data_IF_565208043007
#
_entry.id   IF_565208043007
#
_cell.length_a   1.000
_cell.length_b   1.000
_cell.length_c   1.000
_cell.angle_alpha   90.00
_cell.angle_beta   90.00
_cell.angle_gamma   90.00
#
_symmetry.space_group_name_H-M   'P 1'
#
loop_
_entity.id
_entity.type
_entity.pdbx_description
1 polymer ?
#
# COMPACT_ATOMS: atom_id res chain seq x y z
N UNK A 1 -270.18 -68.51 3.34
CA UNK A 1 -269.26 -67.50 2.86
C UNK A 1 -269.07 -67.01 3.85
N UNK A 2 -268.11 -65.79 3.87
CA UNK A 2 -266.98 -65.30 3.15
C UNK A 2 -265.32 -64.93 3.74
N UNK A 3 -265.14 -64.19 3.00
CA UNK A 3 -263.75 -63.42 3.57
C UNK A 3 -263.85 -62.49 4.91
N UNK A 4 -263.13 -62.04 5.90
CA UNK A 4 -262.97 -60.29 5.77
C UNK A 4 -261.50 -59.99 6.20
N UNK A 5 -261.04 -58.86 6.26
CA UNK A 5 -259.96 -58.51 5.41
C UNK A 5 -258.76 -58.11 6.67
N UNK A 6 -259.25 -58.63 7.91
CA UNK A 6 -258.28 -58.65 9.30
C UNK A 6 -256.75 -59.12 9.14
N UNK A 7 -256.42 -60.24 8.23
CA UNK A 7 -255.21 -60.83 7.98
C UNK A 7 -254.12 -59.67 7.19
N UNK A 8 -254.88 -58.69 6.57
CA UNK A 8 -254.33 -57.72 5.48
C UNK A 8 -253.36 -56.43 6.69
N UNK A 9 -253.99 -56.44 7.73
CA UNK A 9 -253.28 -55.45 8.96
C UNK A 9 -252.27 -56.12 9.54
N UNK A 10 -252.41 -57.53 9.46
CA UNK A 10 -250.74 -58.08 10.11
C UNK A 10 -249.76 -58.50 9.51
N UNK A 11 -250.00 -58.50 8.32
CA UNK A 11 -249.08 -58.19 6.74
C UNK A 11 -248.93 -56.70 7.43
N UNK A 12 -249.61 -55.82 7.36
CA UNK A 12 -249.02 -54.17 7.40
C UNK A 12 -247.64 -54.04 8.13
N UNK A 13 -248.07 -55.01 9.88
CA UNK A 13 -247.45 -54.64 10.52
C UNK A 13 -246.17 -55.37 10.51
N UNK A 14 -246.15 -56.29 9.77
CA UNK A 14 -245.04 -57.28 9.22
C UNK A 14 -243.77 -56.22 8.90
N UNK A 15 -244.31 -55.69 7.44
CA UNK A 15 -243.63 -54.67 6.88
C UNK A 15 -242.86 -53.79 7.37
N UNK A 16 -243.55 -52.66 8.64
CA UNK A 16 -243.29 -51.86 9.41
C UNK A 16 -242.18 -52.30 9.77
N UNK A 17 -241.81 -52.92 10.57
CA UNK A 17 -240.47 -53.58 11.65
C UNK A 17 -239.94 -54.03 10.50
N UNK A 18 -239.94 -54.81 9.48
CA UNK A 18 -238.70 -54.89 8.59
C UNK A 18 -238.19 -53.68 7.86
N UNK A 19 -238.91 -52.68 7.79
CA UNK A 19 -238.10 -51.78 7.50
C UNK A 19 -237.08 -50.87 8.14
N UNK A 20 -237.73 -50.85 10.05
CA UNK A 20 -236.92 -50.59 11.22
C UNK A 20 -235.57 -51.56 11.06
N UNK A 21 -235.61 -52.55 10.63
CA UNK A 21 -234.11 -53.63 10.92
C UNK A 21 -233.23 -53.11 9.77
N UNK A 22 -233.83 -52.66 8.65
CA UNK A 22 -232.78 -52.28 7.63
C UNK A 22 -231.84 -50.80 7.91
N UNK A 23 -232.97 -49.81 8.64
CA UNK A 23 -232.47 -48.34 9.36
C UNK A 23 -231.50 -48.81 10.41
N UNK A 24 -231.55 -49.80 11.06
CA UNK A 24 -230.72 -50.00 12.25
C UNK A 24 -229.51 -50.89 11.58
N UNK A 25 -229.31 -51.72 10.74
CA UNK A 25 -228.47 -51.94 10.04
C UNK A 25 -227.00 -50.76 9.57
N UNK A 26 -227.98 -50.08 9.25
CA UNK A 26 -226.96 -48.76 7.90
C UNK A 26 -226.77 -47.80 9.17
N UNK A 27 -226.97 -47.70 10.22
CA UNK A 27 -226.69 -47.25 11.41
C UNK A 27 -225.11 -47.62 11.73
N UNK A 28 -225.62 -48.68 12.12
CA UNK A 28 -224.12 -49.83 12.83
C UNK A 28 -223.17 -49.50 11.85
N UNK A 29 -223.49 -49.54 10.50
CA UNK A 29 -222.58 -49.34 9.70
C UNK A 29 -221.57 -48.00 9.52
N UNK A 30 -222.13 -47.41 9.92
CA UNK A 30 -221.83 -45.98 10.00
C UNK A 30 -220.70 -46.28 11.27
N UNK A 31 -221.08 -46.12 12.43
CA UNK A 31 -220.29 -45.87 13.63
C UNK A 31 -219.31 -46.74 13.11
N UNK A 32 -218.92 -48.09 12.79
CA UNK A 32 -217.79 -48.59 11.94
C UNK A 32 -216.51 -48.12 11.09
N UNK A 33 -217.43 -47.03 10.46
CA UNK A 33 -216.50 -46.06 9.58
C UNK A 33 -215.84 -45.06 10.20
N UNK A 34 -216.76 -44.72 11.18
CA UNK A 34 -216.30 -43.74 11.84
C UNK A 34 -215.05 -44.02 12.91
N UNK A 35 -214.91 -45.19 13.49
CA UNK A 35 -214.23 -45.96 14.42
C UNK A 35 -212.78 -46.23 13.49
N UNK A 36 -212.62 -46.43 12.28
CA UNK A 36 -211.89 -46.54 11.59
C UNK A 36 -211.00 -45.55 10.97
N UNK A 37 -211.78 -44.21 10.98
CA UNK A 37 -211.02 -42.93 10.68
C UNK A 37 -210.18 -42.34 11.96
N UNK A 38 -210.81 -42.99 13.11
CA UNK A 38 -209.86 -42.36 14.51
C UNK A 38 -208.59 -43.13 14.65
N UNK A 39 -208.86 -44.49 14.52
CA UNK A 39 -207.38 -45.77 14.40
C UNK A 39 -206.26 -44.80 13.25
N UNK A 40 -206.33 -44.47 12.39
CA UNK A 40 -205.95 -43.90 11.27
C UNK A 40 -204.79 -42.94 11.36
N UNK A 41 -205.78 -41.53 12.23
CA UNK A 41 -205.45 -40.58 12.53
C UNK A 41 -204.09 -40.66 13.68
N UNK A 42 -204.56 -41.32 14.86
CA UNK A 42 -203.67 -41.85 15.87
C UNK A 42 -201.84 -42.32 15.38
N UNK A 43 -202.22 -43.03 14.35
CA UNK A 43 -201.05 -43.58 13.05
C UNK A 43 -200.27 -42.73 12.95
N UNK A 44 -200.92 -41.43 12.05
CA UNK A 44 -200.43 -40.88 11.59
C UNK A 44 -199.60 -39.71 12.11
N UNK A 45 -199.88 -39.38 13.30
CA UNK A 45 -199.16 -38.75 14.62
C UNK A 45 -197.88 -39.30 15.28
N UNK A 46 -198.29 -40.35 15.48
CA UNK A 46 -197.28 -41.41 15.93
C UNK A 46 -195.85 -41.34 15.11
N UNK A 47 -196.04 -41.60 14.20
CA UNK A 47 -195.03 -41.83 12.62
C UNK A 47 -194.44 -40.12 12.68
N UNK A 48 -194.80 -39.08 13.41
CA UNK A 48 -193.76 -37.64 13.01
C UNK A 48 -193.44 -37.90 14.11
N UNK A 49 -193.71 -38.23 15.77
CA UNK A 49 -193.00 -38.48 16.66
C UNK A 49 -191.71 -39.30 16.77
N UNK A 50 -192.04 -40.12 16.25
CA UNK A 50 -190.82 -41.45 15.28
C UNK A 50 -189.49 -40.34 15.16
N UNK A 51 -190.21 -39.69 13.56
CA UNK A 51 -189.16 -39.25 12.94
C UNK A 51 -188.20 -37.68 13.64
N UNK A 52 -189.13 -37.22 14.64
CA UNK A 52 -188.60 -36.02 15.48
C UNK A 52 -187.23 -36.41 16.05
N UNK A 53 -188.13 -37.65 17.07
CA UNK A 53 -186.57 -37.72 17.92
C UNK A 53 -184.92 -38.58 17.00
N UNK A 54 -185.73 -39.36 16.02
CA UNK A 54 -184.42 -39.63 15.14
C UNK A 54 -183.38 -38.63 14.65
N UNK A 55 -184.22 -37.45 14.05
CA UNK A 55 -183.45 -36.47 13.86
C UNK A 55 -182.31 -35.96 14.65
N UNK A 56 -182.85 -35.69 15.98
CA UNK A 56 -182.31 -35.27 17.23
C UNK A 56 -181.17 -36.33 17.59
N UNK A 57 -181.01 -37.34 17.88
CA UNK A 57 -180.36 -38.28 18.00
C UNK A 57 -178.92 -38.38 16.63
N UNK A 58 -179.52 -38.26 15.86
CA UNK A 58 -178.38 -37.92 14.50
C UNK A 58 -177.24 -36.56 14.96
N UNK A 59 -177.90 -35.85 15.04
CA UNK A 59 -177.12 -34.32 15.41
C UNK A 59 -175.99 -34.25 16.53
N UNK A 60 -176.96 -35.11 17.87
CA UNK A 60 -175.93 -35.64 19.08
C UNK A 60 -174.30 -36.31 18.63
N UNK A 61 -174.88 -36.90 17.53
CA UNK A 61 -173.75 -38.34 17.29
C UNK A 61 -172.61 -37.35 16.97
N UNK A 62 -173.10 -36.61 15.86
CA UNK A 62 -172.08 -35.51 14.96
C UNK A 62 -171.21 -34.27 15.52
N UNK A 63 -172.07 -34.02 16.66
CA UNK A 63 -171.43 -33.14 17.54
C UNK A 63 -170.39 -33.92 18.79
N UNK A 64 -170.51 -35.19 19.10
CA UNK A 64 -170.05 -35.78 19.84
C UNK A 64 -168.37 -36.33 19.17
N UNK A 65 -168.85 -36.70 17.66
CA UNK A 65 -167.19 -37.36 16.59
C UNK A 65 -166.61 -36.14 16.65
N UNK A 66 -167.11 -34.75 16.86
CA UNK A 66 -166.10 -33.42 16.45
C UNK A 66 -165.74 -32.97 17.28
N UNK A 67 -166.20 -33.50 18.55
CA UNK A 67 -165.58 -33.00 20.04
C UNK A 67 -164.18 -34.48 20.39
N UNK A 68 -164.99 -35.45 20.25
CA UNK A 68 -163.52 -36.55 20.20
C UNK A 68 -162.39 -36.52 18.69
N UNK A 69 -162.61 -36.12 17.87
CA UNK A 69 -161.52 -35.82 16.48
C UNK A 69 -160.95 -34.69 17.02
N UNK A 70 -161.55 -33.21 17.88
CA UNK A 70 -160.48 -32.58 18.07
C UNK A 70 -159.34 -32.60 19.67
N UNK A 71 -160.08 -33.43 20.43
CA UNK A 71 -159.22 -34.01 21.66
C UNK A 71 -158.35 -34.65 21.29
N UNK A 72 -158.46 -35.85 20.04
CA UNK A 72 -157.37 -36.63 19.61
C UNK A 72 -156.31 -36.01 18.95
N UNK A 73 -156.54 -34.81 18.28
CA UNK A 73 -155.35 -34.07 17.38
C UNK A 73 -154.65 -33.16 18.80
N UNK A 74 -155.38 -32.56 19.74
CA UNK A 74 -154.50 -31.97 20.86
C UNK A 74 -153.64 -32.72 21.80
N UNK A 75 -154.10 -33.84 21.82
CA UNK A 75 -153.74 -35.07 22.55
C UNK A 75 -152.06 -35.51 21.81
N UNK A 76 -152.29 -35.31 20.12
CA UNK A 76 -151.49 -35.55 19.65
C UNK A 76 -150.32 -35.02 19.32
N UNK A 77 -150.85 -33.56 19.29
CA UNK A 77 -150.04 -32.49 19.48
C UNK A 77 -149.17 -32.10 20.45
N UNK A 78 -149.43 -33.09 21.92
CA UNK A 78 -148.93 -32.10 23.19
C UNK A 78 -147.96 -33.37 23.20
N UNK A 79 -147.96 -34.60 22.47
CA UNK A 79 -147.00 -36.00 22.79
C UNK A 79 -145.69 -35.35 21.62
N UNK A 80 -146.42 -34.96 20.67
CA UNK A 80 -145.13 -34.33 19.87
C UNK A 80 -144.26 -33.19 20.09
N UNK A 81 -144.64 -32.16 20.87
CA UNK A 81 -144.07 -31.34 22.14
C UNK A 81 -143.11 -31.82 22.87
N UNK A 82 -143.79 -32.75 23.71
CA UNK A 82 -143.15 -33.59 24.52
C UNK A 82 -141.93 -34.24 24.22
N UNK A 83 -142.11 -35.20 22.87
CA UNK A 83 -141.11 -35.77 22.12
C UNK A 83 -140.13 -34.84 21.41
N UNK A 84 -140.22 -33.73 21.10
CA UNK A 84 -139.33 -32.21 20.87
C UNK A 84 -138.66 -31.83 21.98
N UNK A 85 -139.21 -31.70 23.36
CA UNK A 85 -138.25 -31.18 23.98
C UNK A 85 -137.51 -32.81 24.38
N UNK A 86 -137.64 -33.87 24.47
CA UNK A 86 -136.96 -35.05 24.82
C UNK A 86 -135.56 -34.67 23.81
N UNK A 87 -135.76 -34.73 23.21
CA UNK A 87 -135.08 -35.14 21.79
C UNK A 87 -134.00 -33.75 21.79
N UNK A 88 -134.29 -32.72 22.27
CA UNK A 88 -133.68 -31.12 22.22
C UNK A 88 -132.65 -31.63 23.69
N UNK A 89 -133.39 -32.13 24.66
CA UNK A 89 -132.36 -32.06 26.22
C UNK A 89 -131.74 -33.13 25.16
N UNK A 90 -131.80 -34.28 25.10
CA UNK A 90 -130.95 -35.77 24.38
C UNK A 90 -129.98 -34.89 23.85
N UNK A 91 -129.77 -33.99 22.67
CA UNK A 91 -128.98 -33.67 21.71
C UNK A 91 -128.15 -32.70 22.40
N UNK A 92 -128.54 -31.96 23.50
CA UNK A 92 -127.42 -30.99 24.35
C UNK A 92 -126.95 -31.61 25.15
N UNK A 93 -127.49 -32.93 26.16
CA UNK A 93 -126.62 -33.97 26.51
C UNK A 93 -125.63 -34.16 25.74
N UNK A 94 -125.46 -34.96 24.69
CA UNK A 94 -124.66 -35.23 23.67
C UNK A 94 -123.59 -34.34 23.78
N UNK A 95 -123.74 -33.34 22.97
CA UNK A 95 -123.29 -32.37 22.90
C UNK A 95 -122.47 -31.68 23.65
N UNK A 96 -122.54 -31.87 24.97
CA UNK A 96 -122.05 -31.45 26.06
C UNK A 96 -120.73 -32.57 26.60
N UNK A 97 -121.46 -33.45 26.73
CA UNK A 97 -120.43 -34.89 26.84
C UNK A 97 -118.99 -34.69 25.79
N UNK A 98 -119.79 -35.05 24.44
CA UNK A 98 -118.79 -34.85 23.56
C UNK A 98 -117.51 -33.93 23.10
N UNK A 99 -118.01 -32.27 23.70
CA UNK A 99 -116.92 -31.59 24.17
C UNK A 99 -116.23 -31.74 25.34
N UNK A 100 -116.74 -32.40 26.44
CA UNK A 100 -116.22 -32.66 27.67
C UNK A 100 -115.14 -33.81 27.47
N UNK A 101 -115.21 -34.54 26.52
CA UNK A 101 -114.29 -35.58 25.98
C UNK A 101 -113.34 -35.11 25.34
N UNK A 102 -113.70 -34.40 23.94
CA UNK A 102 -112.44 -33.46 23.36
C UNK A 102 -111.65 -32.92 24.57
N UNK A 103 -112.00 -31.63 25.17
CA UNK A 103 -111.56 -31.14 26.25
C UNK A 103 -110.45 -31.83 26.94
N UNK A 104 -110.82 -33.39 27.50
CA UNK A 104 -110.07 -34.47 27.84
C UNK A 104 -109.53 -34.21 26.98
N UNK A 105 -109.31 -34.90 25.68
CA UNK A 105 -108.69 -35.44 24.93
C UNK A 105 -107.00 -34.79 24.65
N UNK A 106 -107.61 -32.86 24.34
CA UNK A 106 -106.62 -32.42 24.52
C UNK A 106 -105.97 -32.22 25.48
N UNK A 107 -106.19 -31.86 26.84
CA UNK A 107 -105.70 -31.85 27.76
C UNK A 107 -104.53 -32.78 27.67
N UNK A 108 -105.37 -34.41 27.65
CA UNK A 108 -103.85 -35.48 27.86
C UNK A 108 -103.15 -35.41 26.88
N UNK A 109 -103.48 -35.23 25.59
CA UNK A 109 -102.69 -34.84 24.19
C UNK A 109 -101.67 -33.89 24.86
N UNK A 110 -101.91 -32.70 25.24
CA UNK A 110 -100.68 -31.60 25.40
C UNK A 110 -99.68 -32.26 26.95
N UNK A 111 -100.57 -32.47 27.82
CA UNK A 111 -99.99 -33.46 28.87
C UNK A 111 -98.75 -34.70 28.33
N UNK A 112 -98.35 -35.12 27.47
CA UNK A 112 -98.18 -36.30 26.78
C UNK A 112 -96.66 -35.55 26.10
N UNK A 113 -97.12 -34.43 25.20
CA UNK A 113 -96.33 -33.53 24.79
C UNK A 113 -95.95 -33.24 25.75
N UNK A 114 -95.61 -31.84 26.35
CA UNK A 114 -94.73 -31.70 27.49
C UNK A 114 -94.04 -32.61 28.67
N UNK A 115 -94.62 -34.01 28.95
CA UNK A 115 -93.62 -35.08 29.12
C UNK A 115 -92.60 -35.56 28.39
N UNK A 116 -92.69 -35.24 26.49
CA UNK A 116 -91.82 -35.98 26.06
C UNK A 116 -90.78 -34.74 25.63
N UNK A 117 -91.56 -33.34 25.72
CA UNK A 117 -90.21 -32.32 25.62
C UNK A 117 -89.64 -32.11 26.47
N UNK A 118 -89.82 -32.51 27.77
CA UNK A 118 -89.26 -32.60 28.90
C UNK A 118 -88.27 -33.89 29.27
N UNK A 119 -88.64 -34.70 28.34
CA UNK A 119 -87.50 -35.67 28.77
C UNK A 119 -86.44 -36.19 27.41
N UNK A 120 -86.91 -35.27 26.50
CA UNK A 120 -85.54 -34.96 25.44
C UNK A 120 -85.00 -33.59 25.77
N UNK A 121 -85.15 -32.83 26.34
CA UNK A 121 -84.38 -31.88 27.17
C UNK A 121 -83.53 -32.45 28.02
N UNK A 122 -84.16 -32.84 29.09
CA UNK A 122 -82.98 -33.68 30.20
C UNK A 122 -82.23 -34.91 29.45
N UNK A 123 -82.32 -35.29 28.71
CA UNK A 123 -81.68 -36.60 27.93
C UNK A 123 -80.47 -35.54 27.46
N UNK A 124 -81.18 -34.42 26.57
CA UNK A 124 -80.31 -33.72 25.86
C UNK A 124 -78.75 -33.05 26.81
N UNK A 125 -79.31 -32.72 27.85
CA UNK A 125 -78.44 -31.99 29.43
C UNK A 125 -77.78 -32.83 29.23
N UNK A 126 -78.11 -34.08 29.50
CA UNK A 126 -76.84 -35.45 30.15
C UNK A 126 -75.99 -35.33 29.04
N UNK A 127 -76.91 -35.27 27.75
CA UNK A 127 -75.29 -35.94 26.70
C UNK A 127 -74.38 -34.93 26.93
N UNK A 128 -74.73 -33.15 26.77
CA UNK A 128 -73.62 -32.53 26.64
C UNK A 128 -72.91 -32.67 27.84
N UNK A 129 -73.09 -32.70 29.28
CA UNK A 129 -72.58 -32.74 30.10
C UNK A 129 -71.59 -33.96 29.87
N UNK A 130 -71.96 -35.29 29.50
CA UNK A 130 -70.75 -36.55 29.04
C UNK A 130 -69.99 -35.88 28.17
N UNK A 131 -70.31 -35.08 27.21
CA UNK A 131 -69.50 -34.95 26.29
C UNK A 131 -68.24 -33.66 26.66
N UNK A 132 -69.12 -32.97 27.46
CA UNK A 132 -68.22 -31.63 28.37
C UNK A 132 -66.88 -32.43 28.99
N UNK A 133 -67.86 -33.34 29.85
CA UNK A 133 -66.71 -34.15 30.94
C UNK A 133 -66.08 -35.00 29.72
N UNK A 134 -66.01 -35.55 28.84
CA UNK A 134 -65.33 -36.04 27.53
C UNK A 134 -64.46 -35.74 27.23
N UNK A 135 -64.63 -34.14 26.42
CA UNK A 135 -63.22 -33.34 25.96
C UNK A 135 -62.60 -33.05 26.90
N UNK A 136 -62.91 -32.30 28.30
CA UNK A 136 -61.98 -31.85 28.92
C UNK A 136 -60.84 -32.89 29.53
N UNK A 137 -61.59 -34.23 29.50
CA UNK A 137 -60.50 -35.45 29.76
C UNK A 137 -59.36 -35.78 29.09
N UNK A 138 -60.06 -35.69 27.76
CA UNK A 138 -59.05 -36.06 26.47
C UNK A 138 -58.05 -34.88 26.56
N UNK A 139 -58.96 -33.50 26.45
CA UNK A 139 -57.81 -31.96 26.66
C UNK A 139 -56.90 -31.93 27.96
N UNK A 140 -56.92 -32.43 29.15
CA UNK A 140 -56.24 -32.73 29.97
C UNK A 140 -55.32 -33.73 29.42
N UNK A 141 -55.48 -34.91 29.02
CA UNK A 141 -54.56 -36.28 28.60
C UNK A 141 -53.80 -35.83 27.72
N UNK A 142 -54.21 -35.33 26.46
CA UNK A 142 -53.43 -34.19 25.36
C UNK A 142 -52.19 -33.51 26.04
N UNK A 143 -52.90 -32.59 26.51
CA UNK A 143 -51.92 -31.59 27.60
C UNK A 143 -50.75 -32.41 28.32
N UNK A 144 -50.96 -33.18 28.92
CA UNK A 144 -49.73 -34.24 30.06
C UNK A 144 -48.92 -34.89 28.74
N UNK A 145 -49.39 -35.42 27.45
CA UNK A 145 -48.72 -36.34 27.28
C UNK A 145 -47.61 -34.96 26.46
N UNK A 146 -48.52 -33.69 26.18
CA UNK A 146 -47.72 -32.76 25.37
C UNK A 146 -46.63 -32.83 26.48
N UNK A 147 -47.13 -31.98 27.45
CA UNK A 147 -46.25 -31.39 28.51
C UNK A 147 -44.61 -32.75 29.09
N UNK A 148 -45.01 -33.94 28.90
CA UNK A 148 -43.70 -34.60 29.10
C UNK A 148 -43.01 -35.01 27.66
N UNK A 149 -43.85 -34.82 26.60
CA UNK A 149 -42.90 -34.74 25.54
C UNK A 149 -42.11 -33.90 25.62
N UNK A 150 -42.28 -32.33 25.47
CA UNK A 150 -41.56 -31.16 25.69
C UNK A 150 -40.47 -31.30 26.55
N UNK A 151 -40.56 -32.04 27.64
CA UNK A 151 -39.43 -32.47 28.85
C UNK A 151 -38.12 -33.12 28.37
N UNK A 152 -38.96 -34.27 27.48
CA UNK A 152 -38.04 -35.00 27.27
C UNK A 152 -36.98 -34.18 26.12
N UNK A 153 -37.54 -33.92 25.22
CA UNK A 153 -36.99 -33.47 23.83
C UNK A 153 -35.93 -32.22 24.71
N UNK A 154 -36.30 -31.01 25.54
CA UNK A 154 -35.64 -30.53 26.42
C UNK A 154 -34.24 -30.71 27.05
N UNK A 155 -34.41 -31.78 27.81
CA UNK A 155 -33.32 -32.93 28.18
C UNK A 155 -31.95 -33.37 27.14
N UNK A 156 -32.93 -34.16 26.10
CA UNK A 156 -32.05 -34.79 25.31
C UNK A 156 -31.29 -34.12 24.49
N UNK A 157 -32.14 -32.99 24.04
CA UNK A 157 -31.33 -31.49 23.32
C UNK A 157 -30.42 -31.01 24.44
N UNK A 158 -30.78 -30.86 25.49
CA UNK A 158 -29.46 -30.33 26.37
C UNK A 158 -28.44 -31.28 26.51
N UNK A 159 -28.77 -32.83 26.46
CA UNK A 159 -27.37 -33.19 26.54
C UNK A 159 -26.89 -33.65 25.27
N UNK A 160 -27.39 -33.67 24.54
CA UNK A 160 -26.65 -33.10 22.86
C UNK A 160 -25.84 -32.21 23.09
N UNK A 161 -26.01 -30.56 23.14
CA UNK A 161 -25.50 -29.40 23.49
C UNK A 161 -24.30 -29.88 24.61
N UNK A 162 -24.41 -30.15 25.48
CA UNK A 162 -23.56 -30.38 26.22
C UNK A 162 -22.22 -31.23 25.99
N UNK A 163 -22.97 -32.56 25.15
CA UNK A 163 -21.88 -33.05 24.32
C UNK A 163 -20.74 -32.34 23.12
N UNK A 164 -21.52 -31.42 22.81
CA UNK A 164 -20.91 -31.06 21.46
C UNK A 164 -19.92 -29.87 21.97
N UNK A 165 -20.78 -29.26 22.78
CA UNK A 165 -19.52 -28.58 23.34
C UNK A 165 -18.35 -28.83 24.11
N UNK A 166 -18.44 -29.89 24.89
CA UNK A 166 -17.06 -30.87 25.68
C UNK A 166 -16.57 -31.08 23.80
N UNK A 167 -16.64 -31.84 22.92
CA UNK A 167 -16.05 -32.20 21.67
C UNK A 167 -15.46 -31.13 20.93
N UNK A 168 -16.06 -29.99 21.03
CA UNK A 168 -15.93 -28.88 20.80
C UNK A 168 -14.59 -28.35 21.47
N UNK A 169 -14.64 -28.37 22.53
CA UNK A 169 -13.81 -27.75 24.15
C UNK A 169 -12.18 -28.62 23.62
N UNK A 170 -12.57 -29.98 23.64
CA UNK A 170 -11.30 -30.73 22.98
C UNK A 170 -10.43 -30.29 22.00
N UNK A 171 -11.31 -30.35 20.89
CA UNK A 171 -10.61 -29.94 19.43
C UNK A 171 -10.02 -29.17 19.70
N UNK A 172 -10.45 -27.55 20.12
CA UNK A 172 -9.59 -26.49 20.24
C UNK A 172 -8.11 -26.48 21.21
N UNK A 173 -8.80 -27.34 22.07
CA UNK A 173 -7.55 -27.78 23.14
C UNK A 173 -6.38 -28.09 22.60
N UNK A 174 -6.59 -29.45 21.96
CA UNK A 174 -5.86 -30.35 21.09
C UNK A 174 -4.98 -30.12 20.21
N UNK A 175 -5.85 -28.83 19.41
CA UNK A 175 -5.52 -27.84 18.57
C UNK A 175 -4.24 -26.45 18.66
N UNK A 176 -4.73 -25.78 20.15
CA UNK A 176 -4.08 -25.17 20.58
C UNK A 176 -2.63 -25.93 20.95
N UNK A 177 -2.71 -27.31 21.30
CA UNK A 177 -1.69 -27.70 22.06
C UNK A 177 -0.68 -28.27 21.13
N UNK A 178 -0.83 -28.64 19.86
CA UNK A 178 -0.20 -29.28 18.19
C UNK A 178 0.16 -27.77 18.00
N UNK A 179 -0.55 -26.26 18.05
CA UNK A 179 0.09 -25.60 17.70
C UNK A 179 1.27 -25.06 18.47
N UNK A 180 1.53 -25.27 19.85
CA UNK A 180 2.40 -24.76 21.18
C UNK A 180 3.18 -25.86 20.53
N UNK A 181 3.53 -26.75 20.35
CA UNK A 181 4.32 -27.69 20.18
C UNK A 181 5.22 -27.52 18.66
N UNK A 182 4.54 -27.30 17.82
CA UNK A 182 4.85 -26.56 16.68
C UNK A 182 6.02 -25.33 16.79
N UNK A 183 5.18 -24.32 17.09
CA UNK A 183 5.99 -23.33 17.71
C UNK A 183 7.68 -23.62 18.48
N UNK A 184 7.31 -24.45 19.58
CA UNK A 184 8.36 -24.85 20.08
C UNK A 184 9.55 -25.42 19.61
N UNK A 185 9.03 -26.16 18.30
CA UNK A 185 10.44 -27.33 17.45
C UNK A 185 10.72 -26.21 16.38
N UNK A 186 10.05 -25.91 15.53
CA UNK A 186 10.16 -24.78 15.16
C UNK A 186 11.38 -23.36 15.59
N UNK A 187 11.23 -23.06 17.01
CA UNK A 187 11.91 -22.47 18.09
C UNK A 187 13.26 -22.76 18.00
N UNK A 188 13.42 -24.07 18.41
CA UNK A 188 14.57 -25.68 18.52
C UNK A 188 15.59 -25.37 17.04
N UNK A 189 14.70 -25.52 16.00
CA UNK A 189 15.29 -25.40 14.76
C UNK A 189 16.13 -23.96 14.25
N UNK A 190 15.06 -23.02 14.88
CA UNK A 190 15.55 -21.83 14.68
C UNK A 190 17.22 -21.38 15.36
N UNK A 191 17.41 -21.71 16.64
CA UNK A 191 18.23 -21.38 17.43
C UNK A 191 19.53 -22.23 16.90
N UNK A 192 19.25 -23.51 16.62
CA UNK A 192 20.04 -24.69 15.97
C UNK A 192 20.86 -23.83 14.59
N UNK A 193 20.17 -23.76 13.64
CA UNK A 193 20.29 -22.49 12.86
C UNK A 193 20.90 -20.96 12.90
N UNK A 194 20.98 -20.59 13.88
CA UNK A 194 21.59 -19.24 14.41
C UNK A 194 23.18 -19.90 15.02
N UNK A 195 22.91 -20.87 15.79
CA UNK A 195 24.66 -21.16 16.05
C UNK A 195 25.45 -22.05 15.17
N UNK A 196 24.79 -22.27 14.24
CA UNK A 196 25.48 -22.98 12.78
C UNK A 196 26.28 -21.67 12.48
N UNK A 197 25.01 -20.75 11.79
CA UNK A 197 25.28 -19.41 10.86
C UNK A 197 27.07 -18.98 11.91
N UNK A 198 26.79 -18.69 13.30
CA UNK A 198 27.78 -18.18 14.38
C UNK A 198 28.97 -18.86 14.30
N UNK A 199 28.94 -20.41 13.98
CA UNK A 199 30.28 -21.06 14.18
C UNK A 199 31.12 -20.71 12.55
N UNK A 200 30.06 -20.74 11.70
CA UNK A 200 30.43 -20.76 10.32
C UNK A 200 30.94 -19.24 10.28
N UNK A 201 30.88 -18.11 10.73
CA UNK A 201 30.99 -16.59 10.31
C UNK A 201 32.32 -17.04 11.70
N UNK A 202 32.49 -17.40 12.53
CA UNK A 202 33.78 -17.49 13.72
C UNK A 202 34.67 -18.13 12.71
N UNK A 203 34.24 -19.66 12.03
CA UNK A 203 35.15 -19.60 11.02
C UNK A 203 35.93 -18.87 9.86
N UNK A 204 35.10 -18.30 9.34
CA UNK A 204 35.43 -17.14 8.19
C UNK A 204 36.39 -16.04 8.70
N UNK A 205 35.86 -15.74 9.79
CA UNK A 205 36.30 -14.63 10.31
C UNK A 205 37.98 -15.28 10.73
N UNK A 206 37.88 -16.27 11.37
CA UNK A 206 39.41 -16.59 11.79
C UNK A 206 40.53 -17.10 10.62
N UNK A 207 39.61 -18.01 9.29
CA UNK A 207 40.35 -17.73 7.95
C UNK A 207 40.82 -16.54 7.38
N UNK A 208 40.11 -15.36 7.57
CA UNK A 208 40.49 -13.97 7.36
C UNK A 208 41.34 -13.35 7.76
N UNK A 209 41.59 -13.51 9.27
CA UNK A 209 42.29 -13.00 9.93
C UNK A 209 44.02 -13.32 9.77
N UNK A 210 43.80 -14.88 9.47
CA UNK A 210 45.22 -15.63 9.47
C UNK A 210 45.72 -15.30 7.93
N UNK A 211 44.64 -15.15 6.75
CA UNK A 211 45.19 -14.95 5.60
C UNK A 211 46.06 -13.40 5.87
N UNK A 212 45.27 -12.42 6.27
CA UNK A 212 46.03 -10.93 6.72
C UNK A 212 47.36 -11.22 7.50
N UNK A 213 47.27 -12.04 8.44
CA UNK A 213 48.33 -11.61 9.01
C UNK A 213 49.09 -12.74 8.44
N UNK A 214 49.75 -13.55 7.39
CA UNK A 214 50.31 -14.19 6.51
C UNK A 214 50.70 -13.06 5.38
N UNK A 215 49.73 -12.13 4.47
CA UNK A 215 50.00 -11.09 3.94
C UNK A 215 50.63 -9.68 4.20
N UNK A 216 50.34 -9.65 5.70
CA UNK A 216 51.30 -8.21 6.48
C UNK A 216 52.65 -8.78 6.74
N UNK A 217 52.65 -10.26 7.17
CA UNK A 217 54.26 -10.61 7.67
C UNK A 217 54.89 -10.80 5.93
N UNK A 218 54.67 -11.11 5.00
CA UNK A 218 55.09 -10.76 3.69
C UNK A 218 55.47 -9.51 3.21
N UNK A 219 54.27 -9.13 3.47
CA UNK A 219 54.84 -7.21 2.98
C UNK A 219 55.96 -6.80 3.85
N UNK A 220 55.96 -6.97 5.16
CA UNK A 220 57.12 -6.78 6.06
C UNK A 220 58.34 -7.20 5.55
N UNK A 221 58.29 -8.76 5.21
CA UNK A 221 59.37 -9.43 4.95
C UNK A 221 60.02 -8.52 3.34
N UNK A 222 58.97 -8.40 2.41
CA UNK A 222 59.59 -8.20 1.42
C UNK A 222 59.85 -6.39 1.26
N UNK A 223 59.42 -5.43 2.64
CA UNK A 223 60.10 -4.25 3.05
C UNK A 223 61.71 -4.44 3.44
N UNK A 224 61.56 -5.43 4.69
CA UNK A 224 63.05 -5.69 5.00
C UNK A 224 64.04 -5.92 3.81
N UNK A 225 63.58 -6.96 2.91
CA UNK A 225 64.63 -7.53 2.54
C UNK A 225 65.03 -6.07 0.67
N UNK A 226 64.07 -5.74 0.56
CA UNK A 226 64.13 -4.13 -0.02
C UNK A 226 65.41 -3.11 0.56
N UNK A 227 64.95 -3.07 1.57
CA UNK A 227 65.81 -1.88 2.57
C UNK A 227 67.49 -2.97 2.60
N UNK A 228 67.47 -4.00 2.62
CA UNK A 228 69.01 -4.37 2.89
C UNK A 228 69.22 -4.43 1.32
N UNK A 229 68.66 -4.05 0.65
CA UNK A 229 69.03 -4.39 -0.97
C UNK A 229 69.62 -3.27 -1.29
N UNK A 230 68.67 -1.93 -1.03
CA UNK A 230 68.92 -0.60 -0.81
C UNK A 230 70.33 -0.14 0.19
N UNK A 231 70.44 -0.32 1.21
CA UNK A 231 71.23 -0.69 2.36
C UNK A 231 73.14 -1.24 1.25
N UNK A 232 72.84 -1.76 0.84
CA UNK A 232 74.09 -2.79 0.35
C UNK A 232 74.08 -1.92 -1.17
N UNK A 233 73.37 -1.57 -1.62
CA UNK A 233 73.64 -0.67 -2.92
C UNK A 233 74.12 0.52 -2.90
N UNK A 234 73.96 1.42 -1.41
CA UNK A 234 74.40 2.47 -1.10
C UNK A 234 75.64 2.72 -0.46
N UNK A 235 76.08 0.90 0.07
CA UNK A 235 77.61 0.63 0.46
C UNK A 235 78.45 0.49 -0.49
N UNK A 236 78.16 -0.30 -1.84
CA UNK A 236 78.78 -0.14 -3.18
C UNK A 236 78.52 0.89 -4.16
N UNK A 237 77.88 2.06 -3.76
CA UNK A 237 77.88 3.32 -4.62
C UNK A 237 79.44 4.17 -3.54
N UNK A 238 79.07 4.06 -1.86
CA UNK A 238 80.04 4.60 -1.68
C UNK A 238 81.33 4.45 -1.43
N UNK A 239 81.65 2.76 -1.78
CA UNK A 239 83.06 2.16 -2.01
C UNK A 239 83.36 2.95 -3.61
N UNK A 240 82.70 2.69 -4.52
CA UNK A 240 82.91 2.81 -5.94
C UNK A 240 83.33 4.31 -5.94
N UNK A 241 82.62 5.30 -5.41
CA UNK A 241 83.13 7.09 -5.14
C UNK A 241 84.39 7.23 -4.48
N UNK A 242 84.70 6.14 -3.42
CA UNK A 242 85.80 6.72 -2.71
C UNK A 242 87.12 5.71 -3.56
N UNK A 243 87.01 4.71 -4.47
CA UNK A 243 87.66 4.20 -5.12
C UNK A 243 88.30 5.31 -6.62
N UNK A 244 87.48 5.75 -7.03
CA UNK A 244 87.39 6.72 -8.12
C UNK A 244 87.51 7.90 -7.64
N UNK A 245 87.77 8.72 -6.30
CA UNK A 245 88.32 9.14 -5.54
C UNK A 245 89.66 9.26 -5.46
N UNK A 246 90.35 7.84 -4.91
CA UNK A 246 91.73 7.72 -4.65
C UNK A 246 92.56 7.15 -5.93
N UNK A 247 91.73 7.70 -6.82
CA UNK A 247 91.86 6.99 -8.72
C UNK A 247 92.32 8.38 -9.43
N UNK A 248 91.35 9.49 -8.56
CA UNK A 248 92.22 11.00 -9.03
C UNK A 248 92.62 11.37 -8.34
N UNK A 249 93.00 11.34 -7.04
CA UNK A 249 94.09 11.78 -6.22
C UNK A 249 95.13 11.53 -6.68
N UNK A 250 95.07 9.70 -6.43
CA UNK A 250 96.89 9.57 -7.03
C UNK A 250 97.08 9.91 -8.50
N UNK A 251 96.26 10.24 -9.46
CA UNK A 251 96.42 10.82 -10.58
C UNK A 251 97.07 12.51 -10.87
N UNK A 252 96.09 13.40 -9.69
CA UNK A 252 96.46 14.72 -9.52
C UNK A 252 97.86 14.61 -8.78
N UNK A 253 98.20 13.99 -7.85
CA UNK A 253 99.43 13.57 -7.17
C UNK A 253 101.00 13.58 -8.14
N UNK A 254 100.49 12.21 -8.98
CA UNK A 254 101.32 12.38 -10.29
C UNK A 254 101.19 13.13 -11.23
N UNK A 255 100.49 13.84 -11.68
CA UNK A 255 100.54 14.87 -12.55
C UNK A 255 101.22 16.30 -12.11
N UNK A 256 100.67 16.65 -10.77
CA UNK A 256 101.68 17.55 -9.92
C UNK A 256 102.99 17.21 -9.72
N UNK A 257 103.37 16.09 -9.54
CA UNK A 257 105.19 15.72 -9.48
C UNK A 257 105.51 15.67 -11.31
N UNK A 258 105.21 15.44 -11.77
CA UNK A 258 105.53 15.46 -13.19
C UNK A 258 105.50 17.31 -13.23
N UNK A 259 104.84 17.87 -13.25
CA UNK A 259 104.83 19.51 -13.63
C UNK A 259 105.58 19.95 -12.88
N UNK A 260 105.76 19.47 -11.36
CA UNK A 260 106.95 20.21 -10.41
C UNK A 260 108.71 19.65 -11.04
N UNK A 261 108.87 18.70 -11.24
CA UNK A 261 109.79 18.01 -12.57
C UNK A 261 110.59 18.63 -13.65
N UNK A 262 109.30 19.02 -14.29
CA UNK A 262 109.26 19.86 -15.62
C UNK A 262 109.56 21.06 -15.00
N UNK A 263 109.16 21.80 -13.83
CA UNK A 263 109.60 22.86 -13.44
C UNK A 263 110.77 22.99 -12.94
N UNK A 264 111.78 22.18 -12.17
CA UNK A 264 112.61 22.28 -11.68
C UNK A 264 113.80 21.77 -13.17
N UNK A 265 113.59 21.34 -13.87
CA UNK A 265 114.20 21.17 -15.09
C UNK A 265 114.28 22.46 -15.64
N UNK A 266 113.77 23.18 -15.94
CA UNK A 266 113.41 24.49 -16.39
C UNK A 266 114.21 25.56 -15.81
N UNK A 267 113.54 25.53 -14.31
CA UNK A 267 114.56 26.14 -13.65
C UNK A 267 116.13 25.99 -13.55
N UNK A 268 116.77 24.64 -13.55
CA UNK A 268 118.23 24.81 -13.88
C UNK A 268 118.31 24.78 -15.12
N UNK A 269 117.72 24.63 -16.12
CA UNK A 269 118.08 24.77 -17.34
C UNK A 269 118.55 26.37 -17.43
N UNK A 270 117.60 27.26 -16.97
CA UNK A 270 117.44 28.68 -17.06
C UNK A 270 118.89 29.14 -16.33
N UNK A 271 118.52 28.37 -15.05
CA UNK A 271 120.48 28.87 -13.82
C UNK A 271 121.14 28.88 -14.69
N UNK A 272 121.67 27.28 -15.36
CA UNK A 272 122.61 26.90 -15.93
C UNK A 272 122.93 27.80 -17.33
N UNK A 273 122.03 28.64 -17.88
CA UNK A 273 122.48 29.48 -19.10
C UNK A 273 122.28 30.64 -18.86
N UNK A 274 122.18 30.95 -17.34
CA UNK A 274 122.32 32.27 -16.62
C UNK A 274 123.94 32.35 -16.21
N UNK A 275 124.18 31.02 -15.40
CA UNK A 275 125.68 30.75 -15.12
C UNK A 275 126.44 31.17 -16.14
N UNK A 276 126.19 30.36 -17.35
CA UNK A 276 127.08 30.39 -18.48
C UNK A 276 127.37 31.65 -19.18
N UNK A 277 126.13 32.77 -19.27
CA UNK A 277 126.19 34.12 -20.07
C UNK A 277 126.82 34.41 -19.00
N UNK A 278 126.83 34.65 -17.75
CA UNK A 278 127.71 35.82 -16.56
C UNK A 278 129.25 35.28 -16.84
N UNK A 279 129.37 33.81 -16.94
CA UNK A 279 131.11 33.59 -17.28
C UNK A 279 131.74 34.04 -18.54
N UNK A 280 130.77 33.87 -19.62
CA UNK A 280 131.63 34.29 -20.74
C UNK A 280 131.70 35.58 -21.01
N UNK A 281 130.64 36.52 -19.91
CA UNK A 281 130.52 38.08 -19.60
C UNK A 281 132.31 38.27 -19.08
N UNK A 282 132.48 37.84 -18.29
CA UNK A 282 133.53 37.83 -17.01
C UNK A 282 134.69 37.77 -18.15
N UNK A 283 134.96 37.16 -18.76
CA UNK A 283 135.89 36.18 -19.54
C UNK A 283 136.52 37.71 -21.00
N UNK A 284 135.35 38.12 -21.44
CA UNK A 284 135.27 38.73 -22.61
C UNK A 284 136.06 40.18 -21.58
N UNK A 285 135.35 40.25 -20.51
CA UNK A 285 135.94 41.41 -19.42
C UNK A 285 137.80 41.31 -19.10
N UNK A 286 138.06 40.26 -19.07
CA UNK A 286 139.36 40.44 -18.36
C UNK A 286 140.21 40.19 -19.43
N UNK A 287 140.12 39.13 -20.50
CA UNK A 287 140.99 39.52 -21.74
C UNK A 287 140.63 41.25 -22.59
N UNK A 288 139.33 42.13 -22.40
CA UNK A 288 139.85 43.56 -22.94
C UNK A 288 140.97 44.56 -21.63
N UNK A 289 140.84 43.64 -20.52
CA UNK A 289 141.86 45.04 -19.50
C UNK A 289 142.82 44.76 -19.68
N UNK A 290 143.66 43.72 -20.56
CA UNK A 290 144.76 43.44 -20.55
C UNK A 290 146.03 43.79 -21.98
N UNK A 291 144.74 44.19 -22.67
CA UNK A 291 145.33 44.32 -23.81
C UNK A 291 145.67 45.91 -24.25
N UNK A 292 147.05 46.39 -24.31
CA UNK A 292 147.97 47.49 -24.40
C UNK A 292 146.94 48.41 -25.65
N UNK A 293 146.58 47.68 -26.26
CA UNK A 293 145.95 48.96 -27.59
C UNK A 293 144.29 49.80 -26.65
N UNK A 294 143.94 49.47 -25.69
CA UNK A 294 142.87 50.15 -24.84
C UNK A 294 143.51 50.42 -23.74
N UNK A 295 144.82 51.34 -23.74
CA UNK A 295 145.54 51.70 -22.64
C UNK A 295 146.29 53.03 -22.71
N UNK A 296 146.25 53.61 -23.98
CA UNK A 296 147.29 54.86 -24.24
C UNK A 296 147.24 55.91 -23.40
N UNK A 297 148.52 56.32 -22.41
CA UNK A 297 148.53 57.11 -21.56
C UNK A 297 149.02 57.88 -22.07
N UNK A 298 149.97 58.62 -22.78
CA UNK A 298 151.13 59.68 -23.14
C UNK A 298 151.19 59.42 -24.74
N UNK A 299 151.10 60.78 -25.16
CA UNK A 299 151.83 60.95 -26.48
C UNK A 299 153.69 61.16 -26.42
N UNK A 300 154.04 59.79 -26.91
CA UNK A 300 155.73 59.90 -27.45
C UNK A 300 155.68 60.59 -28.63
N UNK A 301 156.25 61.65 -28.20
CA UNK A 301 156.97 62.22 -29.73
C UNK A 301 158.17 63.13 -28.96
N UNK A 302 158.86 63.24 -30.61
CA UNK A 302 160.41 64.01 -30.70
C UNK A 302 160.58 65.02 -31.54
N UNK A 303 161.02 66.70 -31.07
CA UNK A 303 160.86 67.54 -31.43
C UNK A 303 162.77 67.46 -32.12
N UNK A 304 162.65 67.91 -33.47
CA UNK A 304 164.28 67.92 -33.62
C UNK A 304 164.42 69.36 -34.43
N UNK A 305 165.10 69.89 -34.16
CA UNK A 305 165.45 71.21 -34.98
C UNK A 305 166.74 71.49 -36.05
N UNK A 306 166.18 72.26 -37.32
CA UNK A 306 167.06 72.18 -38.31
C UNK A 306 167.27 73.79 -38.63
N UNK A 307 168.07 74.31 -39.44
CA UNK A 307 168.40 75.63 -39.30
C UNK A 307 166.98 76.67 -39.87
N UNK A 308 166.10 75.93 -40.94
CA UNK A 308 165.14 76.45 -41.54
C UNK A 308 163.88 75.98 -40.99
N UNK A 309 163.80 74.98 -40.38
CA UNK A 309 162.41 73.79 -40.02
C UNK A 309 162.25 73.15 -38.51
N UNK A 310 161.34 72.76 -38.14
CA UNK A 310 161.38 71.99 -37.14
C UNK A 310 161.10 70.47 -37.64
N UNK A 311 160.96 69.26 -36.86
CA UNK A 311 160.62 68.35 -37.58
C UNK A 311 160.24 67.48 -36.24
N UNK A 312 158.78 67.40 -36.41
CA UNK A 312 158.37 66.60 -34.88
C UNK A 312 157.81 64.80 -35.47
N UNK A 313 158.68 64.03 -34.73
CA UNK A 313 158.77 62.41 -35.41
C UNK A 313 157.56 61.86 -34.10
N UNK A 314 156.81 61.12 -34.74
CA UNK A 314 155.50 60.60 -33.59
C UNK A 314 155.64 58.85 -34.39
N UNK A 315 155.87 58.61 -33.01
CA UNK A 315 155.64 56.99 -33.85
C UNK A 315 154.33 56.48 -33.71
N UNK A 316 153.75 56.12 -35.01
CA UNK A 316 152.07 55.80 -34.75
C UNK A 316 152.25 54.65 -35.71
N UNK A 317 151.41 53.68 -35.84
CA UNK A 317 151.37 52.56 -36.03
C UNK A 317 149.73 53.30 -37.42
N UNK A 318 150.33 52.41 -38.86
CA UNK A 318 149.97 53.28 -40.11
C UNK A 318 147.96 53.58 -39.83
N UNK A 319 147.67 52.85 -39.23
CA UNK A 319 146.09 52.95 -39.27
C UNK A 319 145.08 53.90 -38.22
N UNK A 320 146.46 54.87 -37.16
CA UNK A 320 145.85 55.65 -36.43
C UNK A 320 146.63 57.10 -36.95
N UNK A 321 147.69 56.69 -38.14
CA UNK A 321 148.40 58.19 -39.15
C UNK A 321 147.60 59.73 -38.90
N UNK A 322 146.24 59.25 -39.60
CA UNK A 322 145.01 60.77 -39.70
C UNK A 322 144.25 60.88 -38.58
N UNK A 323 144.40 60.31 -37.39
CA UNK A 323 144.12 61.06 -36.33
C UNK A 323 144.79 61.73 -35.95
N UNK A 324 146.44 61.92 -35.97
CA UNK A 324 147.27 62.87 -35.57
C UNK A 324 146.89 64.17 -36.38
N UNK A 325 147.01 65.19 -35.66
CA UNK A 325 146.75 66.80 -36.07
C UNK A 325 147.73 67.59 -35.74
N UNK A 326 148.52 67.80 -36.28
CA UNK A 326 149.47 69.05 -35.68
C UNK A 326 148.99 70.46 -36.28
N UNK A 327 149.48 71.37 -35.48
CA UNK A 327 148.89 72.97 -35.53
C UNK A 327 150.22 73.81 -34.89
N UNK A 328 150.66 74.60 -35.79
CA UNK A 328 152.12 75.42 -35.65
C UNK A 328 151.24 76.71 -35.20
N UNK A 329 151.68 77.50 -34.54
CA UNK A 329 151.01 78.96 -34.47
C UNK A 329 151.63 79.62 -33.24
N UNK A 330 152.27 80.74 -33.79
CA UNK A 330 153.27 81.63 -32.79
C UNK A 330 154.93 80.67 -32.64
N UNK A 331 154.69 80.38 -31.39
CA UNK A 331 156.50 80.05 -30.61
C UNK A 331 155.12 78.54 -30.31
N UNK A 332 154.31 77.79 -30.81
CA UNK A 332 153.98 76.76 -30.35
C UNK A 332 153.25 75.54 -31.47
N UNK A 333 153.43 74.10 -31.14
CA UNK A 333 153.17 73.50 -31.52
C UNK A 333 152.38 72.67 -30.88
N UNK A 334 151.31 72.35 -31.47
CA UNK A 334 150.02 71.50 -30.67
C UNK A 334 149.95 70.31 -31.60
N UNK A 335 150.34 68.69 -31.25
CA UNK A 335 149.88 68.18 -31.48
C UNK A 335 148.20 67.48 -30.49
N UNK A 336 147.17 67.42 -31.57
CA UNK A 336 146.30 66.38 -30.81
C UNK A 336 145.50 65.25 -31.68
N UNK A 337 145.65 64.11 -30.97
CA UNK A 337 145.51 63.00 -31.34
C UNK A 337 143.91 62.91 -30.76
N UNK A 338 143.25 62.15 -31.68
CA UNK A 338 141.34 61.90 -31.36
C UNK A 338 141.26 60.50 -32.18
N UNK A 339 140.86 59.63 -31.09
CA UNK A 339 140.40 58.11 -32.11
C UNK A 339 138.79 58.42 -31.12
N UNK A 340 138.10 57.59 -32.14
CA UNK A 340 136.50 57.31 -31.67
C UNK A 340 136.04 55.93 -31.58
N UNK A 341 136.27 55.12 -30.84
CA UNK A 341 135.47 53.59 -30.92
C UNK A 341 134.58 53.82 -30.69
N UNK A 342 133.54 52.55 -31.03
CA UNK A 342 132.44 52.57 -31.13
C UNK A 342 132.03 50.68 -31.57
N UNK A 343 131.66 50.70 -30.30
CA UNK A 343 131.71 48.99 -29.92
C UNK A 343 129.54 49.03 -29.96
N UNK A 344 129.25 47.74 -30.64
CA UNK A 344 127.74 47.15 -30.12
C UNK A 344 127.43 45.97 -30.20
N UNK A 345 127.15 45.83 -29.06
CA UNK A 345 126.81 44.19 -28.72
C UNK A 345 125.48 43.40 -28.37
N UNK A 346 124.81 42.74 -29.77
CA UNK A 346 123.24 42.41 -29.03
C UNK A 346 123.54 41.67 -28.64
N UNK A 347 122.38 41.61 -27.07
CA UNK A 347 122.47 40.16 -26.56
C UNK A 347 120.94 39.53 -26.60
N UNK A 348 121.14 38.42 -26.12
CA UNK A 348 119.86 37.81 -25.87
C UNK A 348 118.78 38.49 -25.55
N UNK A 349 117.24 38.41 -26.03
CA UNK A 349 116.11 39.34 -26.00
C UNK A 349 116.17 40.84 -26.43
N UNK A 350 117.02 40.95 -27.37
CA UNK A 350 116.72 42.29 -28.14
C UNK A 350 117.15 43.65 -27.45
N UNK A 351 118.19 43.44 -26.10
CA UNK A 351 118.74 44.45 -25.32
C UNK A 351 120.04 45.06 -26.65
N UNK A 352 120.33 46.36 -26.93
CA UNK A 352 121.20 46.69 -27.78
C UNK A 352 122.51 47.05 -26.75
N UNK A 353 123.66 46.72 -26.14
CA UNK A 353 124.75 46.95 -25.43
C UNK A 353 126.05 48.01 -26.15
N UNK A 354 125.12 49.54 -26.71
CA UNK A 354 126.06 50.13 -27.10
C UNK A 354 127.06 50.67 -26.13
N UNK A 355 128.52 50.66 -26.70
CA UNK A 355 129.43 51.35 -25.99
C UNK A 355 130.27 52.21 -26.90
N UNK A 356 130.41 53.50 -26.62
CA UNK A 356 131.31 54.61 -27.41
C UNK A 356 132.09 55.49 -26.03
N UNK A 357 133.47 55.58 -26.82
CA UNK A 357 134.84 55.80 -25.79
C UNK A 357 135.38 57.07 -27.24
N UNK A 358 135.45 57.91 -27.26
CA UNK A 358 136.25 59.07 -27.88
C UNK A 358 137.09 58.84 -26.62
N UNK A 359 138.51 59.12 -27.10
CA UNK A 359 139.88 59.20 -26.48
C UNK A 359 140.55 60.74 -27.31
N UNK A 360 140.54 61.56 -26.53
CA UNK A 360 141.74 63.14 -26.98
C UNK A 360 142.90 63.17 -26.64
N UNK A 361 144.14 63.12 -26.72
CA UNK A 361 145.33 63.28 -25.79
C UNK A 361 145.87 64.71 -27.13
N UNK A 362 146.12 65.61 -25.61
CA UNK A 362 147.01 66.70 -26.37
C UNK A 362 148.21 66.83 -25.91
N UNK A 363 149.49 67.17 -26.88
CA UNK A 363 150.83 67.61 -26.20
C UNK A 363 151.24 69.20 -26.93
N UNK A 364 151.91 69.78 -26.31
CA UNK A 364 152.08 71.39 -26.92
C UNK A 364 153.66 71.09 -26.85
N UNK A 365 154.18 71.88 -27.40
CA UNK A 365 155.66 72.35 -27.32
C UNK A 365 155.76 73.60 -28.05
N UNK A 366 156.60 74.48 -27.11
CA UNK A 366 157.29 75.91 -26.79
C UNK A 366 158.42 75.97 -27.83
N UNK A 367 158.72 76.55 -29.25
CA UNK A 367 160.03 76.84 -29.52
C UNK A 367 160.30 78.37 -29.59
N UNK A 368 161.57 78.94 -30.14
CA UNK A 368 161.89 80.13 -29.99
C UNK A 368 161.56 80.84 -31.11
N UNK A 369 161.62 79.92 -32.25
CA UNK A 369 161.07 80.82 -33.76
C UNK A 369 160.00 80.80 -34.07
N UNK A 370 159.48 81.88 -34.31
CA UNK A 370 157.99 82.12 -35.19
C UNK A 370 157.85 81.18 -36.36
N UNK A 371 156.61 80.50 -36.25
CA UNK A 371 156.61 79.05 -36.98
C UNK A 371 155.02 79.59 -38.33
N UNK A 372 155.52 79.29 -39.62
CA UNK A 372 154.73 79.31 -40.50
C UNK A 372 153.70 78.45 -40.76
N UNK A 373 152.33 78.83 -40.10
CA UNK A 373 151.12 77.91 -39.90
C UNK A 373 150.44 77.46 -41.28
N UNK A 374 151.13 77.65 -42.27
CA UNK A 374 150.52 77.63 -43.36
C UNK A 374 151.47 76.69 -44.25
N UNK A 375 152.72 75.37 -43.67
CA UNK A 375 154.05 75.47 -44.74
C UNK A 375 153.85 74.22 -43.30
N UNK A 376 152.79 73.38 -43.07
CA UNK A 376 153.16 72.37 -42.20
C UNK A 376 153.14 71.17 -43.24
N UNK A 377 154.46 70.04 -43.47
CA UNK A 377 154.36 68.78 -44.42
C UNK A 377 154.49 67.90 -43.68
N UNK A 378 153.48 66.73 -44.18
CA UNK A 378 153.43 65.66 -42.92
C UNK A 378 154.38 63.72 -43.98
N UNK A 379 155.34 63.58 -43.30
CA UNK A 379 155.95 62.54 -44.12
C UNK A 379 155.11 61.25 -43.37
N UNK A 380 155.38 60.00 -44.05
CA UNK A 380 155.22 58.59 -42.95
C UNK A 380 156.35 57.81 -43.62
N UNK A 381 157.50 57.34 -42.89
CA UNK A 381 157.74 56.15 -42.86
C UNK A 381 158.53 55.13 -41.61
N UNK A 382 157.97 54.22 -41.95
CA UNK A 382 158.62 52.81 -41.51
C UNK A 382 158.06 53.30 -39.69
N UNK A 383 156.90 53.20 -39.52
CA UNK A 383 156.14 53.51 -38.38
C UNK A 383 156.09 54.77 -37.64
N UNK A 384 156.81 55.61 -38.50
CA UNK A 384 156.92 57.43 -38.07
C UNK A 384 156.50 58.06 -38.92
N UNK A 385 155.18 59.14 -38.15
CA UNK A 385 155.08 60.48 -38.51
C UNK A 385 155.48 61.24 -38.41
N UNK A 386 156.39 61.90 -39.47
CA UNK A 386 157.07 63.40 -39.23
C UNK A 386 156.33 64.15 -39.91
N UNK A 387 155.93 65.59 -38.77
CA UNK A 387 155.83 66.83 -38.98
C UNK A 387 157.03 67.83 -39.62
N UNK A 388 157.10 68.08 -40.73
CA UNK A 388 157.93 69.52 -41.11
C UNK A 388 157.26 70.50 -41.06
N UNK A 389 157.41 71.34 -40.04
CA UNK A 389 157.06 72.94 -39.63
C UNK A 389 157.92 74.10 -40.36
N UNK A 390 157.86 75.12 -41.05
CA UNK A 390 158.92 75.75 -41.55
C UNK A 390 159.05 76.69 -40.40
N UNK A 391 160.36 77.76 -40.39
CA UNK A 391 160.66 78.85 -39.59
C UNK A 391 159.70 80.23 -40.42
N UNK A 392 159.14 81.07 -39.82
CA UNK A 392 159.02 82.23 -40.50
C UNK A 392 159.65 82.89 -40.50
#
# INVERSE_FOLDING_TARGET
>A
MKVDKSQFNENKRYLEKLVDSQRNEIASRQTEIENIKDYYNKKIDQSKLDNEVALLNVRDRNQAELIEASSHQEERLNELKKNLVQTQENLEKQKRNLSTEHDHQIENMNRDHALKTKDIFDRSRTQMQDINFEANSQIKKVRSDSEQSIQKIEHDTKMELNKASFDAGLKVSQAQNHQAKSMKDNEARFRQQLKKNEAEHKTRVAEETFKNQIEFSNRQRIFQDKNEALDKHHQDLLLSEKKAFETKYAKAVQDHQSILKELENKLNKEMMSAIKSNAEQKDFIEFKAHDPFYSLKTLESNLREDDNAYYLDIPTPEHERDNYVVTAHKRKIKISFSRRSEERIDGEKGSVHASRRSESLTKEFNVDKILDSKKVTTAYNDGILTFKIVKA
#
